data_IF_625396218838
#
_entry.id   IF_625396218838
#
_cell.length_a   1.000
_cell.length_b   1.000
_cell.length_c   1.000
_cell.angle_alpha   90.00
_cell.angle_beta   90.00
_cell.angle_gamma   90.00
#
_symmetry.space_group_name_H-M   'P 1'
#
loop_
_entity.id
_entity.type
_entity.pdbx_description
1 polymer ?
#
# COMPACT_ATOMS: atom_id res chain seq x y z
N UNK A 1 24.59 4.31 -1.77
CA UNK A 1 23.20 4.52 -1.63
C UNK A 1 22.51 3.39 -0.31
N UNK A 2 22.28 3.63 0.34
CA UNK A 2 21.61 2.71 1.56
C UNK A 2 20.26 2.34 0.80
N UNK A 3 20.13 0.99 0.60
CA UNK A 3 19.13 0.43 0.53
C UNK A 3 17.80 -0.17 1.81
N UNK A 4 17.15 0.41 2.12
CA UNK A 4 15.97 0.54 3.04
C UNK A 4 15.30 -0.69 3.07
N UNK A 5 15.55 -2.02 1.94
CA UNK A 5 14.38 -3.23 1.97
C UNK A 5 14.67 -3.96 3.18
N UNK A 6 13.81 -4.82 3.95
CA UNK A 6 14.08 -5.71 5.13
C UNK A 6 15.36 -6.41 4.54
N UNK A 7 15.57 -7.32 5.64
CA UNK A 7 16.70 -7.76 5.65
C UNK A 7 16.53 -8.91 5.32
N UNK A 8 16.46 -9.73 4.38
CA UNK A 8 16.56 -11.08 3.82
C UNK A 8 17.22 -13.10 4.97
N UNK A 9 16.13 -13.61 5.06
CA UNK A 9 16.53 -14.70 5.86
C UNK A 9 15.96 -14.27 6.94
N UNK A 10 15.20 -13.23 7.28
CA UNK A 10 15.13 -13.26 8.53
C UNK A 10 13.26 -13.27 9.10
N UNK A 11 12.95 -13.42 10.01
CA UNK A 11 11.14 -13.61 10.39
C UNK A 11 11.30 -12.19 10.23
N UNK A 12 9.80 -11.85 10.39
CA UNK A 12 9.60 -10.13 10.79
C UNK A 12 7.76 -10.43 10.84
N UNK A 13 6.94 -9.36 11.51
CA UNK A 13 5.75 -9.16 11.70
C UNK A 13 5.37 -7.88 10.63
N UNK A 14 4.33 -8.18 9.75
CA UNK A 14 4.34 -7.09 8.94
C UNK A 14 3.85 -5.70 9.86
N UNK A 15 2.54 -6.07 10.75
CA UNK A 15 2.47 -5.15 11.91
C UNK A 15 3.55 -4.24 12.70
N UNK A 16 4.36 -4.56 12.73
CA UNK A 16 5.54 -4.30 13.84
C UNK A 16 6.70 -3.51 12.83
N UNK A 17 6.56 -3.73 11.49
CA UNK A 17 7.33 -2.92 10.89
C UNK A 17 7.15 -1.40 10.68
N UNK A 18 5.85 -0.78 10.80
CA UNK A 18 5.96 0.41 11.26
C UNK A 18 5.26 0.89 12.04
N UNK A 19 5.68 1.88 12.97
CA UNK A 19 4.88 2.42 14.05
C UNK A 19 3.88 3.37 13.78
N UNK A 20 2.61 3.79 13.93
CA UNK A 20 1.41 4.76 14.00
C UNK A 20 2.57 6.36 14.92
N UNK A 21 2.28 7.19 13.94
CA UNK A 21 2.55 8.53 14.60
C UNK A 21 1.88 9.34 14.25
N UNK A 22 1.46 10.41 15.68
CA UNK A 22 0.33 10.98 14.60
C UNK A 22 0.59 12.24 13.91
N UNK A 23 -0.50 12.06 13.73
CA UNK A 23 -1.07 12.72 12.63
C UNK A 23 -0.39 12.80 11.12
N UNK A 24 0.35 11.91 11.32
CA UNK A 24 1.44 11.03 10.08
C UNK A 24 1.15 9.76 9.18
N UNK A 25 1.28 10.23 8.04
CA UNK A 25 1.38 8.74 7.21
C UNK A 25 2.97 8.32 7.41
N UNK A 26 2.92 7.03 7.29
CA UNK A 26 4.33 6.37 7.53
C UNK A 26 5.00 5.59 6.62
N UNK A 27 5.52 5.70 5.97
CA UNK A 27 5.89 4.67 4.92
C UNK A 27 7.02 3.61 5.08
N UNK A 28 7.43 2.34 4.70
CA UNK A 28 8.67 1.80 4.82
C UNK A 28 8.83 0.40 4.09
N UNK A 29 9.60 0.35 3.52
CA UNK A 29 9.79 -0.45 2.08
C UNK A 29 10.09 -1.50 2.60
N UNK A 30 8.99 -2.62 2.33
CA UNK A 30 10.46 -4.19 2.91
C UNK A 30 10.85 -4.62 1.38
N UNK A 31 10.51 -4.21 0.54
CA UNK A 31 11.23 -5.15 -0.74
C UNK A 31 11.06 -4.47 -2.19
N UNK A 32 12.15 -3.47 -2.75
CA UNK A 32 12.73 -2.70 -3.86
C UNK A 32 12.69 -3.41 -4.66
N UNK A 33 11.89 -2.98 -6.03
CA UNK A 33 13.36 -4.11 -7.00
C UNK A 33 12.23 -2.82 -8.32
N UNK A 34 13.38 -3.10 -9.52
CA UNK A 34 12.63 -2.20 -10.85
C UNK A 34 11.63 -2.47 -11.11
N UNK A 35 10.96 -4.18 -11.01
CA UNK A 35 9.97 -4.48 -11.60
C UNK A 35 8.40 -4.76 -10.66
N UNK A 36 8.93 -4.24 -8.96
CA UNK A 36 8.01 -3.69 -8.06
C UNK A 36 8.19 -3.36 -6.80
N UNK A 37 7.83 -3.13 -6.10
CA UNK A 37 7.88 -2.63 -4.46
C UNK A 37 6.84 -3.30 -3.93
N UNK A 38 6.96 -3.53 -2.59
CA UNK A 38 6.38 -4.11 -1.30
C UNK A 38 6.72 -2.92 -0.22
N UNK A 39 5.19 -2.35 0.26
CA UNK A 39 5.92 -1.26 1.30
C UNK A 39 4.70 -1.51 2.46
N UNK A 40 5.17 -1.20 3.53
CA UNK A 40 4.03 -1.28 5.04
C UNK A 40 3.86 0.14 5.25
N UNK A 41 2.72 0.79 5.33
CA UNK A 41 2.49 2.18 5.61
C UNK A 41 1.22 2.05 6.98
N UNK A 42 1.56 2.92 8.02
CA UNK A 42 0.48 3.39 8.52
C UNK A 42 0.10 4.63 8.82
N UNK A 43 -1.50 5.02 8.88
CA UNK A 43 -1.97 5.71 8.90
C UNK A 43 -2.79 6.15 9.94
N UNK A 44 -2.62 7.30 10.40
CA UNK A 44 -2.97 8.25 11.69
C UNK A 44 -4.56 8.28 11.08
N UNK A 45 -5.26 7.84 12.29
CA UNK A 45 -6.67 8.50 11.98
C UNK A 45 -7.23 9.40 11.53
N UNK A 46 -7.85 9.73 10.63
CA UNK A 46 -8.47 10.30 9.98
C UNK A 46 -8.10 11.25 8.41
N UNK A 47 -6.44 10.41 8.76
CA UNK A 47 -5.46 10.69 7.59
C UNK A 47 -5.61 10.13 6.05
N UNK A 48 -5.03 10.72 5.17
CA UNK A 48 -5.16 9.90 4.26
C UNK A 48 -3.98 9.76 3.09
N UNK A 49 -3.96 8.54 2.46
CA UNK A 49 -2.91 8.43 1.64
C UNK A 49 -3.08 8.70 0.34
N UNK A 50 -3.31 9.63 -0.25
CA UNK A 50 -2.93 10.33 -1.17
C UNK A 50 -2.26 9.52 -2.32
N UNK A 51 -2.66 8.68 -3.06
CA UNK A 51 -1.21 8.77 -4.91
C UNK A 51 -2.03 8.85 -6.04
N UNK A 52 -0.77 8.99 -6.52
CA UNK A 52 -1.17 9.71 -7.79
C UNK A 52 -1.40 8.30 -8.56
N UNK A 53 -2.01 8.70 -9.59
CA UNK A 53 -2.10 7.62 -10.67
C UNK A 53 -1.08 7.38 -11.47
N UNK A 54 -1.31 5.74 -10.81
CA UNK A 54 -0.24 4.95 -11.38
C UNK A 54 -0.05 4.44 -13.04
N UNK A 55 0.38 3.61 -13.77
CA UNK A 55 0.18 2.99 -15.10
C UNK A 55 0.14 1.67 -14.32
N UNK A 56 0.65 0.88 -13.08
CA UNK A 56 -0.02 -0.04 -12.76
C UNK A 56 -0.73 -0.55 -11.57
N UNK A 57 -1.01 -1.39 -11.61
CA UNK A 57 -2.06 -1.93 -10.75
C UNK A 57 -1.40 -2.10 -9.45
N UNK A 58 -2.26 -1.68 -8.62
CA UNK A 58 -1.12 -2.00 -6.61
C UNK A 58 -2.36 -2.72 -5.88
N UNK A 59 -2.01 -3.57 -5.19
CA UNK A 59 -2.55 -4.58 -4.61
C UNK A 59 -2.64 -4.43 -3.34
N UNK A 60 -3.75 -3.95 -2.40
CA UNK A 60 -3.56 -3.31 -1.00
C UNK A 60 -4.63 -4.43 -0.40
N UNK A 61 -3.70 -4.42 1.27
CA UNK A 61 -3.96 -5.55 1.91
C UNK A 61 -4.24 -4.89 3.06
N UNK A 62 -5.06 -4.69 4.15
CA UNK A 62 -5.35 -3.87 4.93
C UNK A 62 -4.98 -5.12 6.41
N UNK A 63 -3.84 -4.78 6.81
CA UNK A 63 -3.26 -5.51 8.21
C UNK A 63 -3.99 -5.41 9.37
N UNK A 64 -4.21 -4.64 9.75
CA UNK A 64 -5.05 -4.07 11.07
C UNK A 64 -5.93 -2.84 10.76
N UNK A 65 -6.13 -2.15 11.63
CA UNK A 65 -7.36 -1.20 11.51
C UNK A 65 -8.84 -1.47 10.77
N UNK A 66 -9.07 -0.15 9.89
CA UNK A 66 -10.33 0.00 9.30
C UNK A 66 -9.96 0.99 8.54
N UNK A 67 -10.34 0.92 7.33
CA UNK A 67 -9.61 1.49 6.20
C UNK A 67 -10.43 1.70 5.13
N UNK A 68 -10.64 3.41 4.10
CA UNK A 68 -11.59 3.23 3.27
C UNK A 68 -10.65 3.37 2.02
N UNK A 69 -11.13 2.96 0.89
CA UNK A 69 -10.18 2.93 -0.34
C UNK A 69 -11.24 3.60 -1.15
N UNK A 70 -10.52 4.79 -1.90
CA UNK A 70 -11.31 5.82 -2.99
C UNK A 70 -10.98 5.20 -4.40
N UNK A 71 -11.68 4.96 -5.21
CA UNK A 71 -11.20 4.55 -6.26
C UNK A 71 -11.93 5.29 -7.46
N UNK A 72 -11.63 6.36 -8.15
CA UNK A 72 -12.45 7.48 -9.03
C UNK A 72 -13.54 7.94 -7.70
N UNK A 73 -14.79 7.12 -7.70
CA UNK A 73 -15.53 8.29 -7.21
C UNK A 73 -16.46 7.10 -6.11
N UNK A 74 -15.84 5.92 -6.16
CA UNK A 74 -15.89 4.75 -5.68
C UNK A 74 -15.55 4.62 -4.21
N UNK A 75 -16.47 4.22 -3.08
CA UNK A 75 -15.54 3.73 -1.90
C UNK A 75 -15.72 2.46 -1.41
N UNK A 76 -14.40 1.81 -1.39
CA UNK A 76 -14.53 0.70 -1.39
C UNK A 76 -13.90 0.29 0.86
N UNK A 77 -14.74 0.29 2.12
CA UNK A 77 -14.80 -0.19 2.55
C UNK A 77 -13.41 -1.40 3.02
N UNK A 78 -12.59 -1.38 3.75
CA UNK A 78 -11.79 -2.64 4.20
C UNK A 78 -11.64 -2.74 5.87
N UNK A 79 -11.86 -4.14 6.08
CA UNK A 79 -11.92 -4.35 7.35
C UNK A 79 -10.53 -5.28 7.54
N UNK A 80 -9.87 -5.58 8.35
CA UNK A 80 -8.18 -6.24 8.74
C UNK A 80 -8.62 -7.81 8.10
N UNK A 81 -7.77 -7.80 6.79
CA UNK A 81 -7.28 -9.08 6.63
C UNK A 81 -8.24 -8.97 5.06
N UNK A 82 -8.63 -7.72 4.90
CA UNK A 82 -9.39 -8.18 3.52
C UNK A 82 -8.46 -6.42 2.50
N UNK A 83 -8.57 -7.25 1.06
CA UNK A 83 -7.72 -7.06 0.11
C UNK A 83 -8.43 -6.19 -0.59
N UNK A 84 -7.86 -5.36 -1.73
CA UNK A 84 -8.84 -5.07 -2.91
C UNK A 84 -7.12 -4.68 -4.06
N UNK A 85 -7.63 -4.51 -5.59
CA UNK A 85 -6.50 -4.16 -5.82
C UNK A 85 -7.20 -3.13 -6.69
N UNK A 86 -5.97 -1.89 -6.93
CA UNK A 86 -6.72 -0.54 -7.47
C UNK A 86 -6.01 -0.85 -9.16
N UNK A 87 -6.86 -0.44 -10.08
CA UNK A 87 -6.64 -0.72 -11.18
C UNK A 87 -5.34 0.32 -11.86
N UNK A 88 -4.50 0.14 -12.71
CA UNK A 88 -4.17 1.25 -13.29
C UNK A 88 -4.49 1.92 -13.77
N UNK A 89 -4.20 3.46 -13.84
CA UNK A 89 -4.73 4.79 -14.31
C UNK A 89 -5.98 5.20 -13.46
N UNK A 90 -5.63 4.58 -12.47
CA UNK A 90 -6.89 5.06 -11.87
C UNK A 90 -6.68 6.16 -11.05
N UNK A 91 -7.53 7.44 -10.13
CA UNK A 91 -7.11 8.10 -9.12
C UNK A 91 -7.66 7.36 -7.71
N UNK A 92 -6.89 7.51 -6.64
CA UNK A 92 -7.47 6.71 -5.54
C UNK A 92 -6.65 7.48 -4.37
N UNK A 93 -7.10 6.94 -3.10
CA UNK A 93 -7.15 7.75 -2.03
C UNK A 93 -7.18 6.48 -0.99
N UNK A 94 -6.90 6.13 0.31
CA UNK A 94 -7.16 5.57 1.47
C UNK A 94 -6.90 6.02 2.72
N UNK A 95 -8.13 5.78 3.16
CA UNK A 95 -8.21 7.28 4.44
C UNK A 95 -8.28 5.87 5.90
N UNK A 96 -7.42 6.52 6.78
CA UNK A 96 -7.49 5.26 7.91
C UNK A 96 -8.94 6.04 8.94
N UNK A 97 -10.02 5.17 8.93
CA UNK A 97 -11.15 5.39 9.82
C UNK A 97 -10.59 5.56 11.36
N UNK A 98 -9.89 4.21 11.42
CA UNK A 98 -9.23 4.28 12.75
C UNK A 98 -7.69 4.09 11.98
N UNK A 99 -6.67 3.83 13.06
CA UNK A 99 -5.33 3.98 12.91
C UNK A 99 -5.35 2.83 12.62
N UNK A 100 -4.43 2.62 11.24
CA UNK A 100 -4.47 1.94 10.48
C UNK A 100 -3.16 1.52 9.72
N UNK A 101 -3.00 0.18 9.15
CA UNK A 101 -1.60 -0.52 8.86
C UNK A 101 -2.05 -1.14 7.46
N UNK A 102 -1.31 -0.89 6.36
CA UNK A 102 -1.78 -1.35 5.36
C UNK A 102 0.00 -1.90 4.52
N UNK A 103 -0.59 -3.10 3.62
CA UNK A 103 0.67 -3.66 2.78
C UNK A 103 0.50 -3.15 1.02
N UNK A 104 1.06 -2.51 0.73
CA UNK A 104 1.14 -1.74 -0.76
C UNK A 104 1.88 -2.64 -1.64
N UNK A 105 1.55 -3.43 -2.32
CA UNK A 105 2.74 -3.80 -3.21
C UNK A 105 2.19 -3.31 -5.30
N UNK A 106 3.45 -3.15 -5.57
CA UNK A 106 3.11 -2.28 -6.86
C UNK A 106 3.76 -3.53 -7.69
N UNK A 107 3.39 -3.86 -9.00
CA UNK A 107 3.91 -4.55 -9.69
C UNK A 107 4.36 -3.74 -11.05
N UNK A 108 5.43 -3.81 -11.94
CA UNK A 108 5.73 -2.71 -12.59
C UNK A 108 6.35 -3.38 -13.44
N UNK A 109 5.99 -4.67 -14.06
CA UNK A 109 6.13 -5.50 -15.40
C UNK A 109 5.05 -6.20 -15.72
N UNK A 110 4.68 -6.60 -16.82
CA UNK A 110 3.59 -7.53 -17.23
C UNK A 110 2.84 -6.95 -17.92
N UNK A 111 3.03 -5.62 -18.18
CA UNK A 111 1.95 -4.46 -18.87
C UNK A 111 2.44 -4.43 -20.29
N UNK A 112 3.35 -4.92 -20.67
CA UNK A 112 4.18 -4.52 -22.06
C UNK A 112 2.76 -5.18 -22.70
N UNK A 113 2.65 -4.53 -24.43
CA UNK A 113 1.41 -5.11 -24.93
C UNK A 113 2.13 -6.80 -25.78
N UNK A 114 1.53 -7.64 -25.64
CA UNK A 114 1.89 -8.84 -26.17
C UNK A 114 1.43 -9.17 -28.04
N UNK A 115 2.19 -8.19 -28.89
CA UNK A 115 1.62 -8.44 -30.34
C UNK A 115 2.18 -9.67 -30.72
N UNK A 116 0.99 -10.70 -31.16
CA UNK A 116 1.11 -11.65 -32.14
C UNK A 116 0.67 -11.81 -33.10
#
# INVERSE_FOLDING_TARGET
>A
MENNEIEKGHVFSLADIVNYVPNSVISHTILRKATGTVNVVSVDSGKELIERTSPFDTFILLIEGKAEVMIETKSFPLDAGQAIIIPAHTRNSIVGIVRSKIMSTIIKSGYEEVIM
#
